data_IF_175505770854
#
_entry.id   IF_175505770854
#
_cell.length_a   1.000
_cell.length_b   1.000
_cell.length_c   1.000
_cell.angle_alpha   90.00
_cell.angle_beta   90.00
_cell.angle_gamma   90.00
#
_symmetry.space_group_name_H-M   'P 1'
#
loop_
_entity.id
_entity.type
_entity.pdbx_description
1 polymer ?
#
# COMPACT_ATOMS: atom_id res chain seq x y z
N UNK A 1 -20.80 12.88 -31.00
CA UNK A 1 -19.67 14.03 -30.58
C UNK A 1 -18.57 13.08 -29.63
N UNK A 2 -17.08 13.20 -30.46
CA UNK A 2 -16.31 12.75 -29.44
C UNK A 2 -16.00 13.37 -28.30
N UNK A 3 -16.74 13.56 -27.24
CA UNK A 3 -16.43 14.54 -26.15
C UNK A 3 -14.82 14.23 -25.45
N UNK A 4 -14.27 15.19 -25.55
CA UNK A 4 -12.94 14.83 -25.19
C UNK A 4 -12.86 14.19 -23.70
N UNK A 5 -12.51 13.85 -22.94
CA UNK A 5 -12.24 12.50 -21.86
C UNK A 5 -12.05 13.87 -21.10
N UNK A 6 -12.65 14.32 -19.81
CA UNK A 6 -12.36 15.26 -18.63
C UNK A 6 -10.67 14.32 -18.09
N UNK A 7 -9.86 15.54 -18.12
CA UNK A 7 -8.71 15.27 -17.64
C UNK A 7 -8.69 14.24 -15.91
N UNK A 8 -9.71 14.54 -15.35
CA UNK A 8 -9.98 13.68 -13.96
C UNK A 8 -10.03 12.62 -13.92
N UNK A 9 -10.54 11.37 -14.82
CA UNK A 9 -10.58 10.40 -15.28
C UNK A 9 -9.55 9.68 -16.69
N UNK A 10 -8.56 10.47 -16.52
CA UNK A 10 -7.86 9.80 -18.03
C UNK A 10 -6.31 8.78 -16.68
N UNK A 11 -6.79 7.96 -17.23
CA UNK A 11 -5.20 6.72 -17.38
C UNK A 11 -3.94 7.05 -17.47
N UNK A 12 -3.45 5.97 -17.04
CA UNK A 12 -1.48 6.02 -17.25
C UNK A 12 -1.73 6.11 -18.62
N UNK A 13 -1.87 5.03 -19.63
CA UNK A 13 -2.02 4.92 -20.77
C UNK A 13 -2.23 5.73 -21.62
N UNK A 14 -3.71 6.72 -21.47
CA UNK A 14 -3.24 8.22 -22.09
C UNK A 14 -2.53 8.75 -21.94
N UNK A 15 -2.14 9.11 -20.95
CA UNK A 15 -1.50 10.21 -19.91
C UNK A 15 -0.18 10.12 -20.96
N UNK A 16 0.63 9.00 -20.98
CA UNK A 16 1.55 9.14 -21.62
C UNK A 16 1.68 8.80 -23.45
N UNK A 17 0.67 8.51 -23.42
CA UNK A 17 0.31 9.01 -25.27
C UNK A 17 0.24 10.19 -26.02
N UNK A 18 -0.41 11.47 -24.57
CA UNK A 18 -0.72 12.40 -25.17
C UNK A 18 0.55 13.79 -24.40
N UNK A 19 1.17 12.90 -23.22
CA UNK A 19 2.39 13.73 -22.68
C UNK A 19 3.70 12.97 -22.68
N UNK A 20 3.96 11.67 -22.74
CA UNK A 20 5.36 10.94 -22.47
C UNK A 20 4.95 10.06 -21.58
N UNK A 21 5.95 9.28 -22.16
CA UNK A 21 6.10 7.90 -20.84
C UNK A 21 6.87 8.58 -19.87
N UNK A 22 7.48 9.33 -19.38
CA UNK A 22 8.34 10.13 -18.65
C UNK A 22 7.42 11.12 -17.97
N UNK A 23 6.04 11.47 -18.49
CA UNK A 23 5.68 12.56 -17.80
C UNK A 23 5.12 12.27 -15.97
N UNK A 24 5.43 13.58 -15.68
CA UNK A 24 5.44 13.39 -14.32
C UNK A 24 4.14 14.81 -13.77
N UNK A 25 3.44 14.45 -13.00
CA UNK A 25 2.28 15.24 -12.81
C UNK A 25 3.08 16.60 -11.54
N UNK A 26 3.90 16.24 -11.33
CA UNK A 26 4.04 17.15 -9.77
C UNK A 26 5.27 16.60 -9.53
N UNK A 27 6.88 16.86 -8.92
CA UNK A 27 7.96 16.68 -8.30
C UNK A 27 8.35 16.08 -7.33
N UNK A 28 8.68 14.57 -7.23
CA UNK A 28 8.55 14.42 -5.69
C UNK A 28 9.44 14.87 -4.81
N UNK A 29 8.97 15.17 -4.06
CA UNK A 29 8.89 16.34 -2.39
C UNK A 29 9.06 17.31 -2.64
N UNK A 30 8.59 17.40 -3.86
CA UNK A 30 8.07 19.08 -4.15
C UNK A 30 6.30 19.53 -3.20
N UNK A 31 5.73 20.91 -3.28
CA UNK A 31 5.03 21.19 -2.61
C UNK A 31 3.98 20.39 -2.56
N UNK A 32 2.83 19.88 -3.57
CA UNK A 32 1.94 18.95 -3.57
C UNK A 32 2.27 17.72 -2.81
N UNK A 33 3.45 16.91 -2.92
CA UNK A 33 3.58 15.76 -2.44
C UNK A 33 4.27 15.79 -0.81
N UNK A 34 4.42 16.73 -0.63
CA UNK A 34 4.46 16.85 0.82
C UNK A 34 3.45 17.57 1.14
N UNK A 35 2.71 18.29 0.86
CA UNK A 35 1.46 18.67 1.52
C UNK A 35 0.54 16.99 1.31
N UNK A 36 0.39 16.53 0.47
CA UNK A 36 -0.41 15.27 0.72
C UNK A 36 0.55 13.92 1.48
N UNK A 37 1.61 13.87 2.09
CA UNK A 37 2.39 13.71 3.14
C UNK A 37 2.15 13.96 4.50
N UNK A 38 1.90 15.68 4.40
CA UNK A 38 1.68 16.01 6.00
C UNK A 38 -0.10 15.91 5.91
N UNK A 39 -0.65 15.96 5.23
CA UNK A 39 -2.39 15.57 5.34
C UNK A 39 -2.72 13.83 5.73
N UNK A 40 -2.12 13.12 5.23
CA UNK A 40 -2.02 11.84 5.47
C UNK A 40 -1.53 11.52 6.70
N UNK A 41 -0.52 11.91 7.09
CA UNK A 41 0.14 11.60 8.55
C UNK A 41 -0.48 12.15 9.40
N UNK A 42 -1.16 13.84 9.40
CA UNK A 42 -1.83 14.56 10.49
C UNK A 42 -3.72 13.78 10.49
N UNK A 43 -3.72 13.16 9.26
CA UNK A 43 -4.91 12.48 9.44
C UNK A 43 -4.84 10.63 10.48
N UNK A 44 -3.58 10.03 9.77
CA UNK A 44 -3.69 8.80 10.79
C UNK A 44 -3.24 9.47 12.36
N UNK A 45 -2.24 10.41 12.33
CA UNK A 45 -2.20 10.62 13.49
C UNK A 45 -3.66 11.16 14.60
N UNK A 46 -4.51 12.06 13.86
CA UNK A 46 -5.38 12.47 14.48
C UNK A 46 -6.65 11.20 14.72
N UNK A 47 -6.57 10.55 13.80
CA UNK A 47 -7.82 8.96 13.94
C UNK A 47 -7.03 8.03 14.77
N UNK A 48 -5.84 8.21 15.08
CA UNK A 48 -4.83 7.02 15.92
C UNK A 48 -5.34 7.69 17.36
N UNK A 49 -5.31 9.28 17.62
CA UNK A 49 -6.22 9.60 18.88
C UNK A 49 -7.16 9.79 19.27
N UNK A 50 -8.02 9.89 18.19
CA UNK A 50 -9.71 9.91 18.60
C UNK A 50 -9.82 8.22 19.25
N UNK A 51 -8.96 7.23 18.00
CA UNK A 51 -9.44 5.74 18.84
C UNK A 51 -8.99 5.51 19.51
N UNK A 52 -7.70 6.24 20.15
CA UNK A 52 -7.43 5.56 21.64
C UNK A 52 -8.44 6.09 22.90
N UNK A 53 -8.99 6.97 22.69
CA UNK A 53 -9.05 7.67 23.32
C UNK A 53 -11.04 7.53 23.46
N UNK A 54 -11.13 6.29 22.56
CA UNK A 54 -12.89 6.01 22.88
C UNK A 54 -12.96 4.89 23.55
N UNK A 55 -14.10 4.75 23.22
CA UNK A 55 -14.92 3.15 24.43
C UNK A 55 -14.92 2.35 23.02
N UNK A 56 -14.56 1.09 23.48
CA UNK A 56 -14.85 0.11 22.69
C UNK A 56 -15.89 -0.22 21.46
N UNK A 57 -16.94 0.42 21.96
CA UNK A 57 -17.70 0.22 20.92
C UNK A 57 -17.71 1.52 19.52
N UNK A 58 -17.15 2.77 19.84
CA UNK A 58 -16.54 3.43 19.33
C UNK A 58 -15.52 2.96 18.28
N UNK A 59 -14.76 2.14 19.14
CA UNK A 59 -13.65 1.86 18.35
C UNK A 59 -13.86 0.51 16.95
N UNK A 60 -15.05 -0.21 17.21
CA UNK A 60 -15.21 -0.93 16.57
C UNK A 60 -15.92 -0.01 15.40
N UNK A 61 -16.53 1.04 15.11
CA UNK A 61 -16.99 1.48 14.18
C UNK A 61 -16.00 2.23 13.45
N UNK A 62 -14.98 3.11 14.28
CA UNK A 62 -14.22 3.82 13.68
C UNK A 62 -13.15 2.67 12.29
N UNK A 63 -13.45 1.43 12.90
CA UNK A 63 -12.41 0.02 12.55
C UNK A 63 -13.24 0.01 10.93
N UNK A 64 -14.64 -0.19 11.22
CA UNK A 64 -15.55 -1.04 10.47
C UNK A 64 -15.14 0.13 9.12
N UNK A 65 -15.91 1.39 9.57
CA UNK A 65 -15.83 2.63 8.56
C UNK A 65 -14.26 2.95 7.73
N UNK A 66 -12.89 2.61 8.00
CA UNK A 66 -12.10 2.43 7.99
C UNK A 66 -11.92 1.36 6.29
N UNK A 67 -12.40 0.53 7.09
CA UNK A 67 -12.45 -0.95 6.14
C UNK A 67 -13.63 -0.27 4.53
N UNK A 68 -14.84 -0.07 5.08
CA UNK A 68 -15.74 0.33 4.24
C UNK A 68 -15.08 1.47 3.44
N UNK A 69 -14.11 2.51 3.65
CA UNK A 69 -13.93 3.64 3.05
C UNK A 69 -12.52 2.86 1.91
N UNK A 70 -11.56 1.86 2.65
CA UNK A 70 -11.14 1.10 1.80
C UNK A 70 -11.69 0.16 0.69
N UNK A 71 -12.69 -0.26 1.17
CA UNK A 71 -13.55 -1.06 -0.25
C UNK A 71 -14.46 0.03 -1.20
N UNK A 72 -14.89 0.98 -0.85
CA UNK A 72 -15.17 2.51 -1.41
C UNK A 72 -14.25 2.64 -2.37
N UNK A 73 -12.93 2.78 -1.84
CA UNK A 73 -11.83 3.43 -2.24
C UNK A 73 -11.33 2.54 -3.62
N UNK A 74 -11.55 1.32 -3.32
CA UNK A 74 -11.20 0.23 -4.08
C UNK A 74 -12.12 0.55 -5.34
N UNK A 75 -13.33 0.06 -5.10
CA UNK A 75 -14.22 0.05 -6.19
C UNK A 75 -14.46 1.42 -6.84
N UNK A 76 -14.47 3.10 -6.63
CA UNK A 76 -14.33 4.08 -7.26
C UNK A 76 -13.08 3.86 -8.17
N UNK A 77 -11.95 3.33 -8.10
CA UNK A 77 -10.90 3.21 -8.98
C UNK A 77 -11.23 2.18 -10.14
N UNK A 78 -11.61 1.30 -9.85
CA UNK A 78 -12.32 -0.40 -10.26
C UNK A 78 -13.56 0.45 -11.45
N UNK A 79 -14.18 0.80 -11.04
CA UNK A 79 -15.68 1.57 -11.88
C UNK A 79 -14.88 2.65 -12.40
N UNK A 80 -14.52 3.42 -11.84
CA UNK A 80 -13.91 5.00 -12.82
C UNK A 80 -13.13 4.28 -14.27
N UNK A 81 -12.15 3.24 -14.01
CA UNK A 81 -11.77 2.99 -15.26
C UNK A 81 -12.53 2.15 -16.30
N UNK A 82 -13.23 1.25 -15.55
CA UNK A 82 -14.31 0.84 -16.47
C UNK A 82 -15.68 1.43 -17.13
N UNK A 83 -15.98 2.38 -16.47
CA UNK A 83 -17.15 3.25 -17.07
C UNK A 83 -16.53 4.18 -18.26
N UNK A 84 -15.17 4.28 -18.15
CA UNK A 84 -14.54 5.28 -19.04
C UNK A 84 -13.85 4.45 -20.14
N UNK A 85 -14.01 3.51 -20.10
CA UNK A 85 -13.19 2.21 -20.75
C UNK A 85 -12.20 1.70 -21.05
N UNK A 86 -11.25 2.40 -19.95
CA UNK A 86 -9.89 1.98 -19.69
C UNK A 86 -9.34 1.12 -19.13
N UNK A 87 -10.38 0.40 -18.45
CA UNK A 87 -9.91 -0.93 -17.62
C UNK A 87 -8.72 -1.43 -18.38
N UNK A 88 -7.92 -2.03 -18.03
CA UNK A 88 -7.27 -3.26 -18.30
C UNK A 88 -6.98 -4.42 -17.25
N UNK A 89 -5.84 -5.75 -17.38
CA UNK A 89 -5.99 -6.66 -16.30
C UNK A 89 -4.98 -6.10 -14.87
N UNK A 90 -4.45 -5.13 -14.91
CA UNK A 90 -3.47 -4.15 -14.38
C UNK A 90 -4.30 -3.55 -13.16
N UNK A 91 -5.15 -3.35 -13.56
CA UNK A 91 -6.41 -2.73 -12.00
C UNK A 91 -6.90 -3.72 -11.59
N UNK A 92 -6.79 -5.50 -11.62
CA UNK A 92 -7.28 -6.48 -11.23
C UNK A 92 -6.46 -6.14 -9.19
N UNK A 93 -7.16 -6.97 -8.27
CA UNK A 93 -6.08 -6.34 -6.88
C UNK A 93 -5.77 -7.38 -6.44
N UNK A 94 -4.82 -7.93 -7.50
CA UNK A 94 -3.48 -8.43 -7.02
C UNK A 94 -1.96 -7.74 -6.58
N UNK A 95 -2.34 -6.47 -6.81
CA UNK A 95 -1.19 -5.82 -5.96
C UNK A 95 -1.07 -6.08 -4.45
N UNK A 96 0.04 -6.43 -3.90
CA UNK A 96 0.18 -6.25 -2.43
C UNK A 96 -0.85 -5.24 -1.42
N UNK A 97 -1.18 -4.12 -1.79
CA UNK A 97 -1.62 -2.64 -0.91
C UNK A 97 -3.50 -3.17 -1.36
N UNK A 98 -3.34 -3.78 -2.96
CA UNK A 98 -5.05 -3.88 -3.05
C UNK A 98 -5.60 -5.51 -2.52
N UNK A 99 -4.49 -6.14 -1.94
CA UNK A 99 -4.89 -7.52 -1.52
C UNK A 99 -4.86 -7.07 0.05
N UNK A 100 -4.31 -6.69 0.77
CA UNK A 100 -4.16 -6.15 2.47
C UNK A 100 -5.79 -4.91 2.38
N UNK A 101 -6.18 -4.97 1.78
CA UNK A 101 -8.30 -4.20 1.67
C UNK A 101 -8.54 -5.11 1.95
N UNK A 102 -8.60 -6.55 1.23
CA UNK A 102 -9.48 -7.80 1.75
C UNK A 102 -8.70 -8.45 3.23
N UNK A 103 -7.23 -8.27 3.09
CA UNK A 103 -6.96 -8.76 4.39
C UNK A 103 -7.18 -7.93 5.64
N UNK A 104 -7.79 -6.25 5.33
CA UNK A 104 -8.21 -5.71 6.51
C UNK A 104 -9.77 -6.09 6.56
N UNK A 105 -10.36 -6.76 5.61
CA UNK A 105 -11.89 -6.75 5.72
C UNK A 105 -12.19 -7.93 6.53
N UNK A 106 -10.98 -9.18 6.23
CA UNK A 106 -11.48 -10.32 6.79
C UNK A 106 -11.10 -9.93 8.60
N UNK A 107 -10.30 -9.34 9.13
CA UNK A 107 -9.81 -8.67 9.88
C UNK A 107 -11.06 -8.07 11.00
N UNK A 108 -11.74 -7.48 9.63
CA UNK A 108 -12.79 -6.48 10.79
C UNK A 108 -13.99 -7.84 10.68
N UNK A 109 -13.98 -8.67 9.95
CA UNK A 109 -15.28 -9.71 10.35
C UNK A 109 -14.65 -10.56 11.43
N UNK A 110 -13.60 -10.93 11.48
CA UNK A 110 -13.47 -12.41 11.96
C UNK A 110 -11.94 -12.22 13.34
N UNK A 111 -11.43 -11.24 13.18
CA UNK A 111 -10.52 -10.85 14.12
C UNK A 111 -9.67 -11.96 14.62
N UNK A 112 -8.26 -12.34 13.54
CA UNK A 112 -7.34 -13.23 13.08
C UNK A 112 -5.86 -12.42 13.40
N UNK A 113 -5.64 -13.23 14.56
CA UNK A 113 -4.03 -12.57 14.60
C UNK A 113 -3.09 -12.32 13.46
N UNK A 114 -3.30 -13.41 12.90
CA UNK A 114 -2.15 -13.47 11.65
C UNK A 114 -2.89 -12.47 10.87
N UNK A 115 -3.79 -11.87 10.33
CA UNK A 115 -3.95 -10.59 10.08
C UNK A 115 -3.38 -9.86 10.35
N UNK A 116 -3.91 -9.29 11.88
CA UNK A 116 -3.10 -8.40 12.13
C UNK A 116 -1.25 -8.23 12.19
N UNK A 117 -0.61 -9.29 12.32
CA UNK A 117 0.72 -9.66 12.40
C UNK A 117 1.18 -9.15 10.79
N UNK A 118 0.25 -9.57 9.73
CA UNK A 118 0.52 -9.39 8.13
C UNK A 118 0.68 -7.82 8.00
N UNK A 119 -0.68 -6.97 8.78
CA UNK A 119 -0.61 -5.73 8.14
C UNK A 119 0.02 -5.12 8.74
N UNK A 120 0.42 -5.34 10.09
CA UNK A 120 1.81 -4.21 10.74
C UNK A 120 3.20 -4.65 9.95
N UNK A 121 3.05 -5.89 9.75
CA UNK A 121 4.35 -5.64 9.57
C UNK A 121 5.13 -5.94 7.68
N UNK A 122 3.64 -5.88 7.16
CA UNK A 122 3.77 -5.91 5.38
C UNK A 122 3.28 -4.33 5.17
N UNK A 123 1.79 -4.45 5.67
CA UNK A 123 1.04 -3.29 5.37
C UNK A 123 1.44 -1.99 5.78
N UNK A 124 1.97 -1.49 6.78
CA UNK A 124 2.59 -0.22 6.97
C UNK A 124 3.56 0.20 6.48
N UNK A 125 5.04 -0.96 6.35
CA UNK A 125 6.00 -0.14 5.56
C UNK A 125 5.57 -0.43 4.15
N UNK A 126 4.79 -1.07 3.48
CA UNK A 126 4.14 -1.05 2.17
C UNK A 126 3.70 0.02 1.84
N UNK A 127 2.43 0.25 2.36
CA UNK A 127 1.85 1.59 2.14
C UNK A 127 2.54 3.20 2.25
N UNK A 128 2.75 3.19 3.93
CA UNK A 128 4.24 4.07 3.93
C UNK A 128 5.33 4.36 2.79
N UNK A 129 6.20 3.39 2.30
CA UNK A 129 6.68 3.63 1.40
C UNK A 129 6.26 3.93 0.07
N UNK A 130 4.98 3.35 -0.01
CA UNK A 130 3.99 3.86 -1.75
C UNK A 130 3.90 5.24 -1.47
N UNK A 131 3.40 6.05 0.00
CA UNK A 131 3.41 7.51 -0.35
C UNK A 131 4.58 8.50 -0.30
N UNK A 132 5.85 7.72 0.30
CA UNK A 132 7.10 8.54 0.16
C UNK A 132 7.17 8.12 -1.21
N UNK A 133 7.53 7.13 -1.99
CA UNK A 133 7.77 7.03 -3.25
C UNK A 133 6.92 7.05 -4.41
N UNK A 134 5.81 7.45 -4.49
CA UNK A 134 4.86 6.86 -5.53
C UNK A 134 5.57 6.82 -6.93
N UNK A 135 4.54 5.65 -7.36
CA UNK A 135 4.67 5.00 -8.66
C UNK A 135 3.66 5.40 -9.39
N UNK A 136 2.95 6.71 -9.19
CA UNK A 136 1.42 6.73 -9.61
C UNK A 136 1.21 8.36 -10.45
N UNK A 137 2.82 8.87 -10.48
CA UNK A 137 3.10 10.43 -11.40
C UNK A 137 2.21 10.74 -12.41
N UNK A 138 2.33 9.64 -12.92
CA UNK A 138 2.55 9.38 -14.75
C UNK A 138 0.68 9.37 -15.00
N UNK A 139 0.19 10.76 -14.46
CA UNK A 139 -1.06 11.27 -14.28
C UNK A 139 -1.26 12.79 -15.02
N UNK A 140 -2.66 13.03 -15.73
CA UNK A 140 -2.23 14.37 -15.89
C UNK A 140 -2.25 15.78 -14.86
N UNK A 141 -2.83 15.48 -13.72
CA UNK A 141 -2.59 16.28 -12.05
C UNK A 141 -2.97 15.43 -11.21
N UNK A 142 -2.51 15.93 -10.31
CA UNK A 142 -2.65 15.78 -8.69
C UNK A 142 -4.48 15.67 -8.78
N UNK A 143 -5.14 16.26 -9.08
CA UNK A 143 -7.26 16.22 -9.16
C UNK A 143 -7.06 15.35 -10.13
N UNK A 144 -6.74 13.93 -9.82
CA UNK A 144 -7.37 13.05 -10.93
C UNK A 144 -7.65 11.48 -9.58
N UNK A 145 -8.38 10.55 -10.49
CA UNK A 145 -9.22 9.92 -9.70
C UNK A 145 -8.02 9.03 -9.53
N UNK A 146 -7.05 8.40 -10.43
CA UNK A 146 -5.76 7.83 -9.87
C UNK A 146 -5.55 8.22 -8.98
N UNK A 147 -4.95 9.58 -8.53
CA UNK A 147 -4.12 10.42 -7.73
C UNK A 147 -4.64 10.61 -6.16
N UNK A 148 -5.63 10.67 -6.20
CA UNK A 148 -6.94 10.45 -5.19
C UNK A 148 -6.91 9.24 -4.55
N UNK A 149 -7.44 8.23 -5.57
CA UNK A 149 -7.22 7.08 -5.18
C UNK A 149 -5.97 6.54 -4.19
N UNK A 150 -4.96 6.67 -4.81
CA UNK A 150 -3.50 6.04 -4.24
C UNK A 150 -2.85 6.78 -3.27
N UNK A 151 -3.43 7.88 -3.47
CA UNK A 151 -3.11 8.42 -1.64
C UNK A 151 -3.71 8.43 -0.68
N UNK A 152 -5.44 8.15 -1.36
CA UNK A 152 -6.31 7.89 -0.09
C UNK A 152 -6.14 6.21 0.80
N UNK A 153 -6.20 5.49 -0.44
CA UNK A 153 -5.84 4.06 0.04
C UNK A 153 -4.61 3.72 0.78
N UNK A 154 -3.46 4.12 0.44
CA UNK A 154 -2.41 4.39 1.11
C UNK A 154 -2.19 4.47 2.23
N UNK A 155 -2.84 5.63 2.99
CA UNK A 155 -3.25 6.49 3.87
C UNK A 155 -4.25 5.51 4.69
N UNK A 156 -5.04 5.02 4.23
CA UNK A 156 -6.27 3.94 5.09
C UNK A 156 -5.28 2.58 5.18
N UNK A 157 -4.37 2.70 4.30
CA UNK A 157 -3.39 1.00 4.91
C UNK A 157 -2.69 1.34 5.75
N UNK A 158 -2.01 2.48 6.04
CA UNK A 158 -1.03 2.76 7.18
C UNK A 158 -2.06 2.71 8.12
N UNK A 159 -3.46 3.39 8.27
CA UNK A 159 -3.96 3.72 9.61
C UNK A 159 -4.28 2.34 10.22
N UNK A 160 -5.40 1.42 9.65
CA UNK A 160 -5.70 0.15 9.59
C UNK A 160 -5.00 0.02 10.88
N UNK A 161 -3.89 -1.15 10.32
CA UNK A 161 -2.75 -1.48 11.26
C UNK A 161 -2.08 -0.81 12.52
N UNK A 162 -1.85 0.57 12.60
CA UNK A 162 -1.83 1.46 13.05
C UNK A 162 -2.49 1.73 14.31
N UNK A 163 -4.29 1.90 13.92
CA UNK A 163 -5.10 1.39 15.16
C UNK A 163 -5.17 0.10 15.68
N UNK A 164 -4.94 -0.76 15.14
CA UNK A 164 -4.93 -2.21 16.08
C UNK A 164 -3.65 -1.77 16.84
N UNK A 165 -2.40 -1.60 16.46
CA UNK A 165 -1.14 -1.68 17.36
C UNK A 165 -1.76 -0.63 18.73
N UNK A 166 -2.58 0.57 18.11
CA UNK A 166 -3.22 1.63 19.51
C UNK A 166 -4.20 1.18 20.19
N UNK A 167 -5.13 -0.03 19.50
CA UNK A 167 -6.32 -0.66 20.27
C UNK A 167 -5.72 -1.76 21.52
N UNK A 168 -4.20 -2.01 21.47
CA UNK A 168 -3.81 -2.63 22.38
C UNK A 168 -2.75 -4.31 21.43
N UNK A 169 -3.11 -4.67 20.10
CA UNK A 169 -2.30 -5.76 20.11
C UNK A 169 -0.96 -4.70 19.35
N UNK A 170 -0.08 -6.11 19.84
CA UNK A 170 0.95 -6.28 20.18
C UNK A 170 2.14 -7.12 19.38
N UNK A 171 2.79 -6.75 18.58
CA UNK A 171 3.55 -7.85 16.92
C UNK A 171 4.45 -8.37 18.24
N UNK A 172 4.61 -8.86 17.37
CA UNK A 172 5.91 -10.32 18.02
C UNK A 172 7.48 -10.82 16.70
N UNK A 173 8.26 -10.80 17.11
CA UNK A 173 9.42 -11.02 16.27
C UNK A 173 9.55 -12.99 15.85
N UNK A 174 8.44 -13.28 16.93
CA UNK A 174 7.68 -14.83 16.58
C UNK A 174 7.18 -14.96 16.03
N UNK A 175 6.53 -14.53 15.40
CA UNK A 175 5.33 -14.57 14.32
C UNK A 175 6.05 -14.15 13.00
N UNK A 176 7.58 -13.41 12.84
CA UNK A 176 7.73 -13.68 11.62
C UNK A 176 7.88 -14.79 10.75
N UNK A 177 7.98 -15.82 11.07
CA UNK A 177 7.74 -16.80 10.10
C UNK A 177 6.17 -16.99 9.56
N UNK A 178 5.22 -16.72 9.53
CA UNK A 178 3.69 -16.34 9.64
C UNK A 178 3.40 -15.30 8.46
N UNK A 179 4.60 -14.19 8.98
CA UNK A 179 4.13 -13.12 7.29
C UNK A 179 5.13 -13.35 6.22
N UNK A 180 6.34 -13.85 6.82
CA UNK A 180 7.13 -14.60 5.09
C UNK A 180 6.21 -15.38 4.33
N UNK A 181 5.31 -16.46 5.24
CA UNK A 181 4.89 -17.70 4.72
C UNK A 181 3.67 -17.13 3.74
N UNK A 182 2.62 -16.08 4.11
CA UNK A 182 1.78 -14.89 4.05
C UNK A 182 2.04 -14.23 2.26
N UNK A 183 3.76 -13.60 2.60
CA UNK A 183 4.37 -12.90 1.46
C UNK A 183 4.85 -13.69 0.46
N UNK A 184 5.63 -14.92 0.63
CA UNK A 184 5.86 -15.53 -0.37
C UNK A 184 5.09 -16.93 -0.77
N UNK A 185 4.09 -16.92 0.08
CA UNK A 185 3.11 -17.69 -0.65
C UNK A 185 1.82 -16.93 -1.44
N UNK A 186 1.94 -15.24 -1.37
CA UNK A 186 0.92 -14.91 -2.09
C UNK A 186 1.43 -14.64 -3.77
N UNK A 187 3.28 -14.42 -3.22
CA UNK A 187 3.90 -14.24 -4.44
C UNK A 187 4.15 -14.65 -5.63
N UNK A 188 4.31 -15.99 -4.95
CA UNK A 188 4.28 -17.45 -5.97
C UNK A 188 3.42 -17.72 -7.21
N UNK A 189 2.26 -17.56 -6.68
CA UNK A 189 1.08 -17.70 -7.47
C UNK A 189 0.73 -16.43 -8.11
N UNK A 190 1.27 -15.08 -8.05
CA UNK A 190 1.54 -13.63 -8.25
C UNK A 190 2.46 -13.67 -9.41
N UNK A 191 3.83 -14.50 -9.08
CA UNK A 191 4.86 -14.55 -10.13
C UNK A 191 4.36 -14.85 -11.58
N UNK A 192 3.43 -16.27 -11.00
CA UNK A 192 2.79 -16.70 -12.41
C UNK A 192 1.90 -16.39 -13.26
N UNK A 193 1.09 -15.59 -12.51
CA UNK A 193 -0.36 -14.79 -12.83
C UNK A 193 0.07 -13.69 -13.70
N UNK A 194 1.06 -13.35 -13.57
CA UNK A 194 1.92 -11.89 -14.02
C UNK A 194 1.83 -12.36 -15.50
N UNK A 195 2.51 -13.88 -15.88
CA UNK A 195 3.40 -13.85 -17.55
C UNK A 195 1.61 -14.01 -18.33
N UNK A 196 0.90 -14.54 -18.64
CA UNK A 196 -0.19 -14.90 -18.97
C UNK A 196 -1.26 -13.81 -19.23
N UNK A 197 -1.23 -12.17 -18.28
CA UNK A 197 -2.16 -11.26 -18.02
C UNK A 197 -0.99 -10.18 -18.32
N UNK A 198 0.08 -10.41 -18.55
CA UNK A 198 1.27 -9.20 -18.97
C UNK A 198 1.16 -8.17 -18.20
N UNK A 199 0.67 -8.54 -16.94
CA UNK A 199 0.66 -7.88 -15.37
C UNK A 199 2.21 -7.37 -14.91
N UNK A 200 1.75 -6.46 -13.52
CA UNK A 200 3.68 -6.54 -12.98
C UNK A 200 2.80 -6.53 -11.39
N UNK A 201 2.39 -7.06 -11.23
CA UNK A 201 1.71 -7.50 -9.75
C UNK A 201 2.92 -8.00 -8.69
N UNK A 202 3.01 -7.39 -7.85
CA UNK A 202 3.95 -7.09 -6.95
C UNK A 202 5.24 -6.59 -7.59
N UNK A 203 5.25 -5.82 -8.46
CA UNK A 203 6.85 -5.91 -9.10
C UNK A 203 7.50 -6.84 -9.40
N UNK A 204 6.96 -8.07 -9.79
CA UNK A 204 7.25 -9.31 -9.99
C UNK A 204 7.98 -10.01 -11.74
N UNK A 205 7.24 -8.70 -12.51
CA UNK A 205 7.36 -9.09 -13.94
C UNK A 205 8.40 -8.00 -14.57
N UNK A 206 8.38 -6.90 -14.12
CA UNK A 206 9.51 -6.24 -14.64
C UNK A 206 9.78 -4.94 -13.15
N UNK A 207 10.80 -4.18 -13.36
CA UNK A 207 11.44 -3.16 -12.60
C UNK A 207 10.96 -2.31 -13.05
N UNK A 208 9.68 -1.59 -14.24
CA UNK A 208 10.24 -0.35 -14.43
C UNK A 208 8.39 0.56 -13.56
N UNK A 209 8.89 2.11 -13.17
CA UNK A 209 8.03 2.39 -12.86
C UNK A 209 7.96 2.46 -11.50
N UNK A 210 8.88 2.33 -11.41
CA UNK A 210 9.04 2.12 -9.43
C UNK A 210 10.90 2.52 -9.53
N UNK A 211 10.95 3.62 -8.48
CA UNK A 211 12.37 3.96 -8.26
C UNK A 211 12.80 3.19 -6.95
N UNK A 212 12.23 1.88 -6.54
CA UNK A 212 12.92 0.95 -5.52
C UNK A 212 13.23 -0.16 -6.29
N UNK A 213 12.57 -0.57 -7.19
CA UNK A 213 12.69 -1.78 -8.56
C UNK A 213 13.89 -1.32 -9.38
N UNK A 214 13.90 -0.04 -9.86
CA UNK A 214 14.62 0.69 -10.46
C UNK A 214 16.19 1.07 -9.71
N UNK A 215 16.06 0.64 -8.82
CA UNK A 215 17.39 0.63 -7.86
C UNK A 215 17.72 -0.70 -8.10
N UNK A 216 17.37 -1.46 -7.73
CA UNK A 216 17.68 -3.07 -7.54
C UNK A 216 18.05 -3.13 -8.99
N UNK A 217 17.80 -2.35 -9.98
CA UNK A 217 18.02 -2.97 -11.35
C UNK A 217 19.50 -2.14 -11.82
N UNK A 218 19.61 -1.09 -11.09
CA UNK A 218 21.16 -0.45 -10.78
C UNK A 218 21.89 -1.20 -10.72
N UNK A 219 21.99 -1.91 -9.19
CA UNK A 219 22.58 -2.46 -8.82
C UNK A 219 22.83 -4.39 -9.43
N UNK A 220 21.83 -4.87 -9.43
CA UNK A 220 22.12 -6.14 -10.05
C UNK A 220 21.73 -6.59 -11.16
N UNK A 221 20.97 -5.92 -12.11
CA UNK A 221 21.06 -5.59 -13.12
C UNK A 221 19.76 -5.82 -13.64
N UNK A 222 19.12 -5.73 -14.46
CA UNK A 222 17.36 -6.14 -14.61
C UNK A 222 16.76 -7.95 -14.91
N UNK A 223 18.20 -8.46 -14.90
CA UNK A 223 17.27 -9.98 -14.81
C UNK A 223 17.58 -10.61 -13.44
N UNK A 224 18.46 -9.76 -12.77
CA UNK A 224 18.29 -10.24 -11.31
C UNK A 224 17.43 -9.06 -10.40
N UNK A 225 16.83 -8.53 -10.78
CA UNK A 225 16.18 -7.30 -9.50
C UNK A 225 15.30 -7.71 -8.83
N UNK A 226 14.73 -8.76 -8.53
CA UNK A 226 13.82 -9.63 -7.97
C UNK A 226 14.39 -9.72 -6.60
N UNK A 227 15.77 -10.42 -6.77
CA UNK A 227 16.93 -10.31 -5.73
C UNK A 227 16.98 -9.23 -4.92
N UNK A 228 16.69 -7.92 -5.37
CA UNK A 228 16.46 -6.92 -4.16
C UNK A 228 15.72 -6.54 -3.09
N UNK A 229 14.33 -7.59 -3.49
CA UNK A 229 13.14 -7.45 -2.11
C UNK A 229 13.89 -8.13 -1.17
N UNK A 230 14.51 -9.15 -1.58
CA UNK A 230 15.33 -9.76 -0.02
C UNK A 230 15.67 -9.21 0.96
N UNK A 231 16.53 -8.06 0.79
CA UNK A 231 17.58 -7.61 1.50
C UNK A 231 16.44 -6.06 2.00
N UNK A 232 15.73 -5.91 1.30
CA UNK A 232 15.02 -4.96 1.41
C UNK A 232 13.61 -5.32 2.25
N UNK A 233 13.15 -6.56 2.12
CA UNK A 233 12.17 -7.22 2.90
C UNK A 233 12.95 -7.13 4.80
N UNK A 234 14.27 -7.85 4.58
CA UNK A 234 14.93 -7.83 5.61
C UNK A 234 14.95 -6.75 6.65
N UNK A 235 15.43 -5.17 5.79
CA UNK A 235 15.48 -4.32 6.35
C UNK A 235 13.84 -3.80 6.82
N UNK A 236 12.71 -3.75 6.07
CA UNK A 236 11.39 -3.93 6.63
C UNK A 236 11.25 -4.51 7.97
N UNK A 237 11.20 -5.60 8.03
CA UNK A 237 10.81 -6.39 9.12
C UNK A 237 12.04 -5.75 10.35
N UNK A 238 13.43 -5.96 10.42
CA UNK A 238 14.15 -5.21 10.90
C UNK A 238 13.54 -3.80 11.92
N UNK A 239 13.28 -2.70 11.19
CA UNK A 239 12.49 -1.31 11.23
C UNK A 239 11.39 -1.18 12.42
N UNK A 240 10.47 -2.84 12.02
CA UNK A 240 9.26 -3.04 12.28
C UNK A 240 9.28 -3.61 13.80
N UNK A 241 10.04 -4.50 13.75
CA UNK A 241 9.90 -5.41 14.46
C UNK A 241 11.42 -5.19 16.02
N UNK A 242 12.24 -4.65 15.83
CA UNK A 242 13.33 -4.14 16.56
C UNK A 242 12.80 -3.36 17.56
N UNK A 243 12.03 -2.13 17.66
CA UNK A 243 11.62 -1.80 19.27
C UNK A 243 10.68 -2.44 19.86
N UNK A 244 10.32 -3.46 19.21
CA UNK A 244 9.20 -4.25 19.97
C UNK A 244 10.28 -5.59 21.11
N UNK A 245 11.29 -6.10 19.98
CA UNK A 245 12.61 -7.08 20.82
C UNK A 245 13.19 -6.01 21.78
N UNK A 246 13.14 -5.02 21.55
CA UNK A 246 13.66 -4.24 22.76
C UNK A 246 13.34 -4.12 23.77
N UNK A 247 12.34 -3.86 23.64
CA UNK A 247 11.28 -4.00 24.98
C UNK A 247 10.81 -4.90 25.57
N UNK A 248 10.89 -6.53 25.06
CA UNK A 248 10.51 -7.60 25.51
C UNK A 248 12.10 -8.05 25.99
N UNK A 249 13.14 -7.41 25.72
CA UNK A 249 14.46 -7.57 26.60
C UNK A 249 14.24 -6.94 27.64
N UNK A 250 14.22 -5.93 27.42
CA UNK A 250 14.02 -4.67 28.77
C UNK A 250 13.01 -5.09 30.01
N UNK A 251 11.88 -5.46 29.71
CA UNK A 251 10.88 -6.46 30.31
C UNK A 251 11.44 -7.60 31.20
N UNK A 252 12.66 -8.51 30.55
CA UNK A 252 12.40 -9.46 31.31
C UNK A 252 13.62 -8.98 32.16
N UNK A 253 14.70 -7.96 31.97
CA UNK A 253 15.83 -7.64 32.81
C UNK A 253 15.41 -6.81 33.87
N UNK A 254 14.09 -6.46 34.29
CA UNK A 254 13.19 -6.20 35.07
C UNK A 254 12.62 -6.99 36.44
N UNK A 255 12.48 -8.51 35.79
CA UNK A 255 11.82 -9.49 36.70
C UNK A 255 13.42 -9.99 37.17
#
# INVERSE_FOLDING_TARGET
GSGTMSAFWKSYDITHAELGADYQCYPLYGRIHLTELALSLAFIVGMAQWYRRSPAKTRRRILVGVTVLLLLDEAALLLGMALTGQWNWSYLPFHLCSINVFVCLYNTLTDQNWCKEELYALCIPGAALALLCPSWLDVPSWWTLINLHSVSIHALLVLYPVLLVVGGYRPSPRRVPQVLAFLFGSALPIYFLNKPLCTNFYFLNNPYGNIITSTFTALLGEKYYILGFLPAIALALIIMYLPWAVAEHLQKKKR
#
